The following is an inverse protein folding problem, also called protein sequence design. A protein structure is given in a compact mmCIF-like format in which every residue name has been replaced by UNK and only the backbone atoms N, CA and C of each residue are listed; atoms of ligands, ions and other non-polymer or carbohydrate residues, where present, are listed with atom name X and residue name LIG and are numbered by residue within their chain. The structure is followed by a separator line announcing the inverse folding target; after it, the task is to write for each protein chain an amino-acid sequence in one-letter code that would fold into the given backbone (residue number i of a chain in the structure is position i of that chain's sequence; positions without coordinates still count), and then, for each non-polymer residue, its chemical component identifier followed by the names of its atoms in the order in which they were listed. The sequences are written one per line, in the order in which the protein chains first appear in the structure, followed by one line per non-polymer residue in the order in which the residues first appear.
data_IF_397793853590
#
_entry.id   IF_397793853590
#
_cell.length_a   1.000
_cell.length_b   1.000
_cell.length_c   1.000
_cell.angle_alpha   90.00
_cell.angle_beta   90.00
_cell.angle_gamma   90.00
#
_symmetry.space_group_name_H-M   'P 1'
#
loop_
_entity.id
_entity.type
_entity.pdbx_description
1 polymer ?
#
# COMPACT_ATOMS: atom_id res chain seq x y z
N UNK A 1 6.69 0.83 15.05
CA UNK A 1 5.60 1.24 14.36
C UNK A 1 4.37 0.64 13.76
N UNK A 2 3.04 0.49 13.97
CA UNK A 2 2.42 -1.10 13.32
C UNK A 2 2.00 0.00 11.91
N UNK A 3 2.12 -1.32 10.39
CA UNK A 3 1.59 -0.08 9.68
C UNK A 3 0.32 -1.02 8.59
N UNK A 4 0.42 -0.67 7.57
CA UNK A 4 -0.69 -1.54 6.14
C UNK A 4 0.06 -0.61 4.98
N UNK A 5 -0.30 -2.18 4.09
CA UNK A 5 -0.08 -1.49 2.48
C UNK A 5 -1.13 -1.84 2.18
N UNK A 6 -1.45 -0.42 1.26
CA UNK A 6 -2.52 -0.48 -0.26
C UNK A 6 -1.73 -0.52 -1.21
N UNK A 7 -2.56 -1.90 -1.57
CA UNK A 7 -1.76 -2.15 -2.91
C UNK A 7 -3.00 -2.42 -4.02
N UNK A 8 -3.06 -2.47 -5.23
CA UNK A 8 -3.83 -2.58 -5.99
C UNK A 8 -3.92 -3.30 -7.25
N UNK A 9 -5.26 -4.12 -7.29
CA UNK A 9 -4.99 -5.01 -7.98
C UNK A 9 -4.12 -4.53 -9.84
N UNK A 10 -4.09 -3.48 -10.26
CA UNK A 10 -3.68 -2.94 -11.56
C UNK A 10 -3.54 -1.23 -10.85
N UNK A 11 -2.57 -0.79 -11.89
CA UNK A 11 -2.27 0.79 -12.10
C UNK A 11 -4.27 1.32 -12.31
N UNK A 12 -4.44 2.26 -12.06
CA UNK A 12 -5.50 3.54 -11.96
C UNK A 12 -6.56 2.61 -11.04
N UNK A 13 -6.53 1.80 -10.60
CA UNK A 13 -7.60 1.07 -9.55
C UNK A 13 -7.65 2.60 -8.55
N UNK A 14 -6.44 3.18 -8.21
CA UNK A 14 -7.15 4.25 -7.04
C UNK A 14 -6.78 4.22 -5.67
N UNK A 15 -5.46 3.77 -6.05
CA UNK A 15 -4.66 3.44 -4.94
C UNK A 15 -4.66 5.11 -4.05
N UNK A 16 -4.00 5.62 -4.75
CA UNK A 16 -3.82 7.02 -4.17
C UNK A 16 -4.74 7.78 -3.31
N UNK A 17 -6.16 7.68 -4.32
CA UNK A 17 -7.21 8.39 -3.67
C UNK A 17 -7.54 7.42 -2.25
N UNK A 18 -7.91 6.12 -2.42
CA UNK A 18 -8.02 5.24 -1.44
C UNK A 18 -6.91 5.83 -0.11
N UNK A 19 -5.19 6.08 -0.70
CA UNK A 19 -4.24 6.33 0.85
C UNK A 19 -4.66 7.40 1.22
N UNK A 20 -4.91 8.50 0.37
CA UNK A 20 -4.94 9.46 1.03
C UNK A 20 -6.38 9.63 1.95
N UNK A 21 -7.35 9.25 1.77
CA UNK A 21 -8.54 9.36 2.57
C UNK A 21 -8.40 8.31 3.99
N UNK A 22 -7.14 6.63 3.78
CA UNK A 22 -6.97 6.35 4.99
C UNK A 22 -5.90 6.98 5.85
N UNK A 23 -4.93 7.66 5.07
CA UNK A 23 -4.31 8.55 5.72
C UNK A 23 -4.93 10.27 6.86
N UNK A 24 -5.96 10.43 6.10
CA UNK A 24 -6.86 11.45 6.47
C UNK A 24 -7.89 10.82 7.39
N UNK A 25 -8.69 9.80 7.86
CA UNK A 25 -9.22 8.72 8.30
C UNK A 25 -8.46 8.79 9.77
N UNK A 26 -7.41 8.43 9.76
CA UNK A 26 -6.44 8.31 10.84
C UNK A 26 -5.99 9.47 11.55
N UNK A 27 -5.91 10.54 10.47
CA UNK A 27 -5.77 11.53 11.66
C UNK A 27 -6.62 12.54 12.12
N UNK A 28 -7.90 12.14 11.37
CA UNK A 28 -9.75 12.53 12.32
C UNK A 28 -9.58 11.91 13.59
N UNK A 29 -9.03 10.55 13.35
CA UNK A 29 -9.81 10.02 14.12
C UNK A 29 -8.54 9.98 15.77
N UNK A 30 -7.70 10.96 15.70
CA UNK A 30 -6.73 11.15 16.53
C UNK A 30 -5.63 10.74 16.24
N UNK A 31 -4.85 9.72 15.27
CA UNK A 31 -3.57 8.80 14.92
C UNK A 31 -2.51 10.16 14.51
N UNK A 32 -1.63 9.56 14.85
CA UNK A 32 -0.48 10.39 14.02
C UNK A 32 0.18 9.70 12.72
N UNK A 33 -0.52 9.26 11.72
CA UNK A 33 -0.31 8.67 10.21
C UNK A 33 1.45 9.22 10.06
N UNK A 34 2.11 7.72 10.16
CA UNK A 34 3.17 8.51 8.85
C UNK A 34 3.20 7.81 7.22
N UNK A 35 3.08 8.61 6.50
CA UNK A 35 2.95 8.09 5.33
C UNK A 35 4.06 7.64 4.49
N UNK A 36 4.11 6.60 3.21
CA UNK A 36 4.62 5.82 2.62
C UNK A 36 4.74 5.88 1.58
N UNK A 37 5.29 5.47 0.49
CA UNK A 37 5.21 5.02 -0.97
C UNK A 37 6.59 4.15 -1.56
N UNK A 38 5.35 2.52 -1.99
CA UNK A 38 6.27 1.72 -2.09
C UNK A 38 6.96 2.51 -3.87
N UNK A 39 8.53 1.82 -4.00
CA UNK A 39 9.15 2.43 -5.53
C UNK A 39 9.26 3.83 -5.55
N UNK A 40 9.91 4.27 -6.55
CA UNK A 40 10.63 5.49 -7.62
C UNK A 40 9.26 6.00 -7.83
N UNK A 41 8.43 6.71 -6.81
CA UNK A 41 8.14 8.20 -7.08
C UNK A 41 7.97 9.26 -6.22
N UNK A 42 7.16 10.83 -6.84
CA UNK A 42 7.58 11.73 -6.39
C UNK A 42 6.43 12.72 -6.37
N UNK A 43 4.86 11.87 -6.96
CA UNK A 43 4.36 12.84 -6.87
C UNK A 43 3.41 12.01 -5.97
N UNK A 44 2.93 10.82 -5.86
CA UNK A 44 1.87 10.62 -4.60
C UNK A 44 2.43 10.82 -3.38
N UNK A 45 3.69 10.77 -3.50
CA UNK A 45 4.64 11.78 -1.97
C UNK A 45 3.99 12.95 -1.46
N UNK A 46 4.03 13.84 -2.39
CA UNK A 46 3.48 15.47 -2.64
C UNK A 46 2.43 15.79 -2.13
N UNK A 47 1.62 14.90 -2.71
CA UNK A 47 -0.26 15.01 -2.08
C UNK A 47 -0.21 13.97 -0.93
N UNK A 48 0.29 12.71 -0.86
CA UNK A 48 0.98 12.27 1.05
C UNK A 48 1.24 13.64 1.92
N UNK A 49 2.41 14.10 1.69
CA UNK A 49 2.79 15.09 2.24
C UNK A 49 1.96 16.45 2.96
N UNK A 50 1.19 16.99 1.89
CA UNK A 50 0.28 17.77 2.06
C UNK A 50 -1.35 17.42 2.88
N UNK A 51 -1.43 16.13 3.13
CA UNK A 51 -2.64 15.68 4.17
C UNK A 51 -1.82 15.09 5.78
N UNK A 52 -0.43 14.99 5.91
CA UNK A 52 -0.15 14.52 7.17
C UNK A 52 0.84 15.90 7.46
N UNK A 53 1.35 17.04 6.68
CA UNK A 53 2.08 17.68 7.46
C UNK A 53 3.67 16.91 7.77
N UNK A 54 3.90 16.29 6.63
CA UNK A 54 5.13 15.35 6.98
C UNK A 54 5.60 15.13 5.42
N UNK A 55 7.28 14.17 5.72
CA UNK A 55 7.88 13.85 4.41
C UNK A 55 7.28 12.39 4.15
N UNK A 56 6.59 11.80 3.12
CA UNK A 56 6.40 11.09 2.40
C UNK A 56 7.82 9.42 3.21
N UNK A 57 7.98 8.94 3.44
CA UNK A 57 8.98 7.34 3.20
C UNK A 57 8.40 7.32 1.85
N UNK A 58 10.22 7.35 1.20
CA UNK A 58 10.48 6.30 -0.02
C UNK A 58 10.58 4.78 0.36
N UNK A 59 10.21 4.02 -0.26
CA UNK A 59 9.89 2.91 0.29
C UNK A 59 10.56 1.60 -0.88
N UNK A 60 12.15 1.88 -1.38
CA UNK A 60 12.07 1.07 -2.34
C UNK A 60 13.68 0.26 -2.40
N UNK A 61 13.43 -1.08 -2.67
CA UNK A 61 14.18 -1.94 -2.32
C UNK A 61 15.33 -2.04 -3.28
N UNK A 62 14.67 -1.36 -4.41
CA UNK A 62 15.68 -1.70 -5.99
C UNK A 62 16.93 -0.27 -5.73
N UNK A 63 16.77 0.79 -5.23
CA UNK A 63 17.42 1.64 -4.95
C UNK A 63 18.28 1.89 -3.24
N UNK A 64 17.59 1.05 -2.38
CA UNK A 64 18.05 0.98 -0.94
C UNK A 64 18.43 -0.32 -0.69
N UNK A 65 18.38 -1.37 -1.40
CA UNK A 65 18.41 -2.52 -0.86
C UNK A 65 17.27 -2.82 0.56
N UNK A 66 16.88 -4.17 0.60
CA UNK A 66 16.04 -4.47 1.92
C UNK A 66 16.22 -4.33 2.83
N UNK A 67 17.08 -3.72 3.34
CA UNK A 67 18.11 -2.63 4.53
C UNK A 67 17.71 -1.57 4.86
N UNK A 68 17.77 -0.59 3.43
CA UNK A 68 17.79 0.44 3.59
C UNK A 68 16.27 0.60 3.09
N UNK A 69 15.47 -0.23 3.13
CA UNK A 69 13.43 0.24 2.97
C UNK A 69 13.33 -0.13 4.79
N UNK A 70 14.17 -0.90 5.15
CA UNK A 70 13.56 -1.82 6.38
C UNK A 70 13.88 -0.04 7.04
N UNK A 71 15.31 0.06 7.18
CA UNK A 71 16.00 1.93 7.88
C UNK A 71 14.97 2.55 7.34
N UNK A 72 14.69 2.79 6.22
CA UNK A 72 13.36 3.62 6.09
C UNK A 72 12.39 4.16 6.48
N UNK A 73 12.12 3.11 6.69
CA UNK A 73 10.27 2.38 7.69
C UNK A 73 10.24 2.85 8.40
N UNK A 74 11.32 2.33 9.74
CA UNK A 74 11.78 3.11 11.05
C UNK A 74 12.34 3.98 10.91
N UNK A 75 13.00 4.52 10.75
CA UNK A 75 12.81 6.60 10.26
C UNK A 75 11.65 7.13 10.69
N UNK A 76 10.60 7.08 10.40
CA UNK A 76 9.10 7.09 10.15
C UNK A 76 8.77 7.37 11.72
N UNK A 77 7.93 8.03 11.58
CA UNK A 77 7.50 8.77 12.81
C UNK A 77 5.81 8.40 12.85
N UNK A 78 5.32 8.35 14.24
CA UNK A 78 3.74 8.86 14.07
C UNK A 78 3.48 7.35 14.89
N UNK A 79 1.93 6.88 14.92
CA UNK A 79 1.32 5.68 15.79
C UNK A 79 1.02 4.70 14.48
N UNK A 80 0.52 5.24 13.00
CA UNK A 80 0.82 4.03 12.18
C UNK A 80 1.06 4.81 10.93
N UNK A 81 1.94 3.99 9.96
CA UNK A 81 2.29 3.75 8.94
C UNK A 81 1.38 3.36 8.13
N UNK A 82 1.13 4.09 6.82
CA UNK A 82 0.03 3.86 5.74
C UNK A 82 1.47 4.18 4.67
N UNK A 83 1.73 2.94 3.99
CA UNK A 83 2.60 2.57 2.82
C UNK A 83 1.50 2.39 1.33
N UNK A 84 1.42 3.68 0.56
CA UNK A 84 0.83 3.07 -0.79
C UNK A 84 2.17 2.67 -1.60
N UNK A 85 0.89 1.10 -2.41
CA UNK A 85 1.92 0.37 -3.28
C UNK A 85 2.11 0.95 -4.50
N UNK A 86 2.71 0.34 -5.46
CA UNK A 86 3.01 0.92 -7.07
C UNK A 86 2.49 -0.45 -7.64
N UNK A 87 2.15 0.20 -9.28
CA UNK A 87 1.08 -0.68 -10.15
C UNK A 87 0.34 -1.83 -9.60
N UNK A 88 -0.01 -3.19 -10.01
CA UNK A 88 -0.52 -4.23 -9.34
C UNK A 88 0.40 -4.77 -8.26
N UNK A 89 -0.09 -5.69 -7.38
CA UNK A 89 0.37 -6.15 -6.01
C UNK A 89 1.88 -6.90 -6.17
N UNK A 90 1.28 -8.03 -7.22
CA UNK A 90 2.75 -8.82 -7.69
C UNK A 90 3.20 -8.03 -9.35
N UNK A 91 2.93 -6.75 -9.27
CA UNK A 91 3.99 -6.35 -10.73
C UNK A 91 5.16 -6.00 -10.71
N UNK A 92 6.77 -6.77 -11.31
CA UNK A 92 7.74 -5.80 -11.51
C UNK A 92 8.34 -7.05 -10.30
N UNK A 93 9.89 -7.04 -10.27
CA UNK A 93 10.45 -7.97 -9.34
C UNK A 93 10.72 -7.07 -7.95
N UNK A 94 10.96 -5.81 -8.18
CA UNK A 94 10.75 -5.51 -6.98
C UNK A 94 9.25 -4.70 -6.61
N UNK A 95 7.94 -5.80 -6.54
CA UNK A 95 6.20 -5.59 -6.51
C UNK A 95 5.87 -5.01 -5.15
N UNK A 96 5.14 -4.32 -5.46
CA UNK A 96 4.02 -3.95 -3.76
C UNK A 96 4.28 -5.04 -2.89
N UNK A 97 3.86 -6.46 -3.30
CA UNK A 97 4.19 -7.42 -2.58
C UNK A 97 5.48 -7.58 -1.75
N UNK A 98 6.67 -7.60 -2.47
CA UNK A 98 8.34 -7.72 -1.83
C UNK A 98 8.34 -6.51 -0.72
N UNK A 99 7.68 -5.48 -1.42
CA UNK A 99 7.88 -4.45 -0.43
C UNK A 99 6.97 -4.95 1.25
N UNK A 100 5.92 -5.37 1.08
CA UNK A 100 4.92 -5.75 2.15
C UNK A 100 5.70 -6.75 2.89
N UNK A 101 6.40 -8.11 2.15
CA UNK A 101 6.92 -9.22 2.81
C UNK A 101 8.30 -8.13 3.17
N UNK A 102 9.24 -7.52 2.91
CA UNK A 102 9.77 -7.07 3.55
C UNK A 102 10.03 -6.24 4.65
N UNK A 103 8.84 -5.63 4.48
CA UNK A 103 8.49 -4.87 5.91
C UNK A 103 7.39 -5.85 6.91
N UNK A 104 7.27 -6.92 6.60
CA UNK A 104 6.43 -7.77 7.61
C UNK A 104 4.83 -7.02 7.63
N UNK A 105 4.54 -6.50 6.34
CA UNK A 105 3.06 -5.53 6.84
C UNK A 105 1.87 -6.11 6.17
N UNK A 106 0.93 -5.96 6.56
CA UNK A 106 -0.49 -6.71 6.43
C UNK A 106 -0.55 -5.86 4.77
N UNK A 107 -1.50 -6.23 4.10
CA UNK A 107 -1.33 -5.87 2.37
C UNK A 107 -3.26 -5.62 2.40
N UNK A 108 -3.80 -4.29 2.32
CA UNK A 108 -5.34 -4.15 1.97
C UNK A 108 -5.63 -4.37 0.36
N UNK A 109 -6.32 -4.63 -0.29
CA UNK A 109 -6.26 -4.63 -1.60
C UNK A 109 -7.24 -3.59 -2.17
N UNK A 110 -6.67 -2.46 -2.93
CA UNK A 110 -7.89 -1.78 -3.40
C UNK A 110 -8.27 -2.36 -5.04
N UNK A 111 -9.56 -2.75 -5.11
CA UNK A 111 -9.86 -3.26 -6.38
C UNK A 111 -11.19 -1.90 -7.12
N UNK A 112 -10.39 -1.85 -8.22
CA UNK A 112 -11.81 -1.17 -9.27
C UNK A 112 -12.92 -2.17 -9.19
N UNK A 113 -14.29 -1.27 -8.76
CA UNK A 113 -15.52 -2.44 -8.52
C UNK A 113 -16.54 -1.42 -9.34
N UNK A 114 -16.25 -0.89 -10.31
CA UNK A 114 -16.91 0.49 -11.39
C UNK A 114 -18.00 -0.53 -12.24
N UNK A 115 -17.12 -1.88 -12.48
CA UNK A 115 -18.26 -2.45 -13.39
C UNK A 115 -18.24 -4.19 -12.96
N UNK A 116 -17.99 -4.49 -11.66
CA UNK A 116 -18.03 -5.27 -11.17
C UNK A 116 -18.80 -5.98 -9.67
N UNK A 117 -19.43 -6.61 -9.06
CA UNK A 117 -20.29 -7.02 -7.79
C UNK A 117 -19.66 -8.02 -7.62
N UNK A 118 -19.81 -9.36 -7.61
CA UNK A 118 -19.58 -10.55 -7.32
C UNK A 118 -17.83 -11.29 -7.82
N UNK A 119 -17.86 -10.91 -8.92
CA UNK A 119 -16.82 -10.69 -9.47
C UNK A 119 -15.38 -9.86 -8.59
N UNK A 120 -15.89 -8.78 -8.10
CA UNK A 120 -14.73 -8.22 -7.30
C UNK A 120 -14.29 -9.33 -5.87
N UNK A 121 -14.66 -10.25 -5.28
CA UNK A 121 -15.02 -10.87 -4.50
C UNK A 121 -13.69 -12.26 -4.95
N UNK A 122 -14.10 -12.41 -5.99
CA UNK A 122 -13.46 -13.48 -6.86
C UNK A 122 -11.93 -12.63 -7.54
N UNK A 123 -12.13 -11.83 -7.55
CA UNK A 123 -10.58 -10.97 -7.98
C UNK A 123 -9.72 -11.04 -6.54
N UNK A 124 -10.72 -10.59 -5.80
CA UNK A 124 -9.79 -10.37 -4.31
C UNK A 124 -9.28 -11.32 -3.56
N UNK A 125 -9.76 -12.78 -3.66
CA UNK A 125 -9.67 -14.21 -3.52
C UNK A 125 -8.13 -14.83 -3.98
N UNK A 126 -8.69 -14.71 -5.33
CA UNK A 126 -7.32 -14.87 -6.32
C UNK A 126 -6.04 -13.83 -6.12
N UNK A 127 -5.90 -12.74 -5.66
CA UNK A 127 -4.92 -12.08 -5.35
C UNK A 127 -4.31 -12.80 -4.02
N UNK A 128 -5.58 -12.74 -3.21
CA UNK A 128 -4.82 -13.77 -1.50
C UNK A 128 -4.35 -14.53 -1.89
N UNK A 129 -4.72 -15.59 -2.77
CA UNK A 129 -4.55 -17.37 -2.98
C UNK A 129 -2.82 -16.93 -3.71
N UNK A 130 -2.84 -16.60 -4.94
CA UNK A 130 -1.88 -15.72 -5.51
C UNK A 130 -0.60 -16.13 -5.08
N UNK A 131 -0.49 -15.36 -3.42
CA UNK A 131 0.90 -14.77 -2.65
C UNK A 131 1.86 -16.26 -2.50
N UNK A 132 0.78 -16.98 -2.30
CA UNK A 132 1.73 -18.23 -2.23
C UNK A 132 2.20 -18.91 -3.57
N UNK A 133 1.72 -19.04 -4.98
CA UNK A 133 1.86 -19.66 -6.04
C UNK A 133 3.07 -18.37 -6.36
N UNK A 134 2.87 -16.85 -6.12
CA UNK A 134 3.95 -15.53 -6.40
C UNK A 134 5.37 -16.26 -5.55
N UNK A 135 5.68 -17.18 -4.58
CA UNK A 135 5.82 -17.27 -3.76
C UNK A 135 6.83 -16.29 -3.08
N UNK A 136 5.57 -16.23 -2.34
CA UNK A 136 5.69 -14.34 -1.37
C UNK A 136 5.01 -14.86 0.03
N UNK A 137 5.54 -14.24 1.00
CA UNK A 137 4.96 -14.22 2.51
C UNK A 137 4.12 -13.27 2.68
N UNK A 138 2.76 -12.85 2.77
CA UNK A 138 2.21 -11.77 2.83
C UNK A 138 1.25 -11.96 2.99
N UNK A 139 -0.25 -10.93 4.07
CA UNK A 139 -1.46 -11.51 4.32
C UNK A 139 -2.51 -10.06 3.69
N UNK A 140 -3.00 -10.57 2.92
CA UNK A 140 -4.13 -9.98 2.48
C UNK A 140 -4.65 -9.36 3.10
N UNK A 141 -5.37 -8.99 3.77
CA UNK A 141 -6.12 -8.80 4.98
C UNK A 141 -7.50 -8.13 5.15
N UNK A 142 -7.66 -7.35 4.13
CA UNK A 142 -8.61 -6.79 3.58
C UNK A 142 -8.88 -6.02 2.13
N UNK A 143 -10.16 -5.34 1.86
CA UNK A 143 -10.11 -5.31 0.52
C UNK A 143 -11.21 -3.74 0.38
N UNK A 144 -10.47 -2.68 -0.53
CA UNK A 144 -11.31 -1.44 -0.64
C UNK A 144 -12.04 -1.92 -2.15
N UNK A 145 -13.39 -2.19 -1.89
CA UNK A 145 -14.04 -1.79 -3.26
C UNK A 145 -14.15 -0.20 -4.06
N UNK A 146 -13.65 0.12 -4.43
CA UNK A 146 -13.36 1.56 -5.06
C UNK A 146 -14.24 1.57 -6.09
N UNK A 147 -15.17 3.24 -6.27
CA UNK A 147 -16.00 2.84 -7.47
C UNK A 147 -17.38 2.33 -7.51
N UNK A 148 -17.37 1.96 -6.33
CA UNK A 148 -18.69 1.01 -6.12
C UNK A 148 -19.83 1.56 -6.79
N UNK A 149 -21.23 1.65 -7.01
CA UNK A 149 -22.23 2.04 -7.18
C UNK A 149 -23.64 1.82 -6.52
#
# INVERSE_FOLDING_TARGET
MNGVVLAGTASGVGKTVATLAVLRAFDRAGYDPQPAKAGPDFIDPSHHAAICDRPSRSLDPWLSGEKGCRRNYHRGSGDVCVVEGMMGLYDGTNSTAYVAETLDLPVVLVVDAKAGMESVAAQALGFREYAAEAGRDIDVVGVVANRAH
#
